data_IF_367730389472
#
_entry.id   IF_367730389472
#
_cell.length_a   1.000
_cell.length_b   1.000
_cell.length_c   1.000
_cell.angle_alpha   90.00
_cell.angle_beta   90.00
_cell.angle_gamma   90.00
#
_symmetry.space_group_name_H-M   'P 1'
#
loop_
_entity.id
_entity.type
_entity.pdbx_description
1 polymer ?
#
# COMPACT_ATOMS: atom_id res chain seq x y z
N UNK A 1 34.98 3.11 -39.29
CA UNK A 1 34.45 1.57 -38.89
C UNK A 1 34.02 2.10 -37.07
N UNK A 2 35.05 2.98 -36.63
CA UNK A 2 35.23 3.04 -35.09
C UNK A 2 33.83 4.03 -34.59
N UNK A 3 33.49 4.73 -34.95
CA UNK A 3 32.72 5.58 -34.80
C UNK A 3 31.11 5.33 -34.38
N UNK A 4 30.76 3.97 -35.30
CA UNK A 4 29.17 3.83 -35.49
C UNK A 4 29.44 2.82 -34.27
N UNK A 5 30.27 1.87 -34.00
CA UNK A 5 30.57 0.52 -32.49
C UNK A 5 30.05 1.74 -31.52
N UNK A 6 30.61 3.07 -30.97
CA UNK A 6 30.48 3.28 -29.75
C UNK A 6 29.63 4.17 -29.99
N UNK A 7 28.75 4.74 -31.16
CA UNK A 7 26.85 4.91 -31.01
C UNK A 7 26.13 3.55 -31.00
N UNK A 8 26.64 2.60 -31.19
CA UNK A 8 25.77 1.32 -30.10
C UNK A 8 25.93 0.77 -29.56
N UNK A 9 27.01 0.82 -28.65
CA UNK A 9 27.33 0.75 -27.25
C UNK A 9 26.67 1.54 -26.13
N UNK A 10 26.88 3.20 -26.43
CA UNK A 10 26.14 4.32 -26.11
C UNK A 10 24.42 4.04 -25.60
N UNK A 11 23.90 3.57 -27.21
CA UNK A 11 22.48 3.25 -27.67
C UNK A 11 21.90 2.03 -26.60
N UNK A 12 22.87 1.22 -26.28
CA UNK A 12 22.73 -0.11 -25.46
C UNK A 12 22.83 -0.03 -24.01
N UNK A 13 23.75 0.58 -24.04
CA UNK A 13 23.53 1.42 -22.27
C UNK A 13 22.68 2.01 -21.74
N UNK A 14 21.97 2.90 -22.54
CA UNK A 14 21.01 3.41 -22.31
C UNK A 14 19.71 2.76 -21.86
N UNK A 15 19.68 1.61 -22.86
CA UNK A 15 18.51 0.82 -22.66
C UNK A 15 18.32 -0.09 -21.05
N UNK A 16 19.40 -0.02 -20.29
CA UNK A 16 19.36 -0.62 -19.00
C UNK A 16 19.04 0.10 -17.66
N UNK A 17 18.42 1.52 -18.31
CA UNK A 17 18.07 2.03 -17.00
C UNK A 17 16.93 2.26 -16.43
N UNK A 18 15.64 0.73 -17.05
CA UNK A 18 14.40 0.99 -16.42
C UNK A 18 14.20 0.18 -15.89
N UNK A 19 14.70 -0.22 -14.72
CA UNK A 19 14.23 -1.37 -13.67
C UNK A 19 14.62 -0.96 -12.65
N UNK A 20 15.24 0.10 -12.26
CA UNK A 20 15.12 0.56 -10.58
C UNK A 20 13.91 0.21 -10.09
N UNK A 21 13.43 -0.96 -9.61
CA UNK A 21 12.39 -1.48 -9.02
C UNK A 21 12.64 -1.86 -7.68
N UNK A 22 12.93 -0.43 -6.91
CA UNK A 22 13.57 -0.15 -5.83
C UNK A 22 12.63 -0.83 -4.59
N UNK A 23 12.79 -1.84 -3.80
CA UNK A 23 11.66 -2.36 -2.66
C UNK A 23 11.66 -0.96 -1.84
N UNK A 24 10.70 -0.59 -1.58
CA UNK A 24 9.98 0.68 -0.76
C UNK A 24 10.22 0.22 0.86
N UNK A 25 10.16 0.96 1.67
CA UNK A 25 9.83 0.45 2.95
C UNK A 25 8.36 0.69 3.76
N UNK A 26 7.39 0.17 4.48
CA UNK A 26 6.44 0.81 4.39
C UNK A 26 6.33 2.18 5.64
N UNK A 27 6.00 3.00 4.84
CA UNK A 27 5.81 4.40 6.09
C UNK A 27 5.32 4.31 7.31
N UNK A 28 5.74 4.64 8.58
CA UNK A 28 6.12 4.26 10.00
C UNK A 28 3.89 5.04 10.27
N UNK A 29 3.57 5.94 9.30
CA UNK A 29 2.30 6.37 9.82
C UNK A 29 1.11 5.49 9.02
N UNK A 30 1.70 4.65 8.16
CA UNK A 30 1.11 3.66 7.80
C UNK A 30 0.64 2.15 8.85
N UNK A 31 1.51 1.78 9.42
CA UNK A 31 1.50 0.97 10.25
C UNK A 31 0.59 0.93 11.45
N UNK A 32 -0.38 -0.49 11.93
CA UNK A 32 -1.16 -0.52 12.95
C UNK A 32 -2.54 -1.00 12.45
N UNK A 33 -3.06 -1.01 13.04
CA UNK A 33 -4.49 -1.94 12.97
C UNK A 33 -5.17 -0.54 12.69
N UNK A 34 -6.56 -0.98 11.10
CA UNK A 34 -7.19 0.43 10.84
C UNK A 34 -8.92 -0.60 10.94
N UNK A 35 -9.03 0.15 11.60
CA UNK A 35 -11.25 -0.50 11.46
C UNK A 35 -12.11 0.92 11.22
N UNK A 36 -12.87 0.40 10.52
CA UNK A 36 -14.42 1.41 10.71
C UNK A 36 -15.09 1.69 11.65
N UNK A 37 -16.49 2.30 11.43
CA UNK A 37 -17.52 2.46 12.13
C UNK A 37 -18.63 2.00 11.70
N UNK A 38 -18.40 1.60 9.81
CA UNK A 38 -19.46 0.74 9.64
C UNK A 38 -20.35 -0.48 10.47
N UNK A 39 -21.23 -0.79 10.27
CA UNK A 39 -21.85 -1.55 10.87
C UNK A 39 -21.52 -3.32 10.57
N UNK A 40 -21.61 -3.00 9.02
CA UNK A 40 -21.26 -3.92 8.28
C UNK A 40 -20.15 -4.90 7.54
N UNK A 41 -19.37 -3.98 8.76
CA UNK A 41 -17.78 -4.31 8.85
C UNK A 41 -17.08 -4.17 10.73
N UNK A 42 -18.24 -4.41 11.22
CA UNK A 42 -17.69 -4.01 12.86
C UNK A 42 -16.76 -5.07 13.52
N UNK A 43 -16.54 -6.04 13.05
CA UNK A 43 -15.88 -7.56 13.09
C UNK A 43 -14.67 -7.19 11.87
N UNK A 44 -14.21 -6.32 11.58
CA UNK A 44 -13.46 -6.52 10.27
C UNK A 44 -12.28 -5.21 10.51
N UNK A 45 -11.33 -5.92 9.91
CA UNK A 45 -10.33 -4.76 10.27
C UNK A 45 -9.25 -5.10 8.79
N UNK A 46 -7.99 -4.47 8.74
CA UNK A 46 -6.93 -4.40 8.68
C UNK A 46 -5.60 -4.23 8.84
N UNK A 47 -4.73 -4.86 9.36
CA UNK A 47 -3.44 -4.31 9.93
C UNK A 47 -2.28 -4.32 8.88
N UNK A 48 -1.66 -3.11 9.01
CA UNK A 48 -0.21 -3.05 8.07
C UNK A 48 1.09 -3.25 8.54
N UNK A 49 1.66 -3.85 8.91
CA UNK A 49 3.09 -3.88 9.45
C UNK A 49 4.30 -3.55 8.52
N UNK A 50 5.10 -3.58 9.36
CA UNK A 50 6.51 -3.53 8.60
C UNK A 50 7.03 -4.68 7.19
N UNK A 51 6.67 -5.31 7.15
CA UNK A 51 6.23 -6.92 6.19
C UNK A 51 5.16 -7.52 5.76
N UNK A 52 4.61 -7.14 6.57
CA UNK A 52 3.03 -8.38 5.88
C UNK A 52 1.64 -7.10 6.48
N UNK A 53 0.69 -7.76 5.88
CA UNK A 53 -0.56 -7.29 5.56
C UNK A 53 -1.54 -8.17 5.79
N UNK A 54 -2.11 -7.83 6.89
CA UNK A 54 -3.44 -8.61 7.59
C UNK A 54 -4.77 -8.13 7.63
N UNK A 55 -5.67 -9.29 7.13
CA UNK A 55 -6.84 -8.83 6.72
C UNK A 55 -7.95 -9.81 7.79
N UNK A 56 -8.91 -9.28 8.53
CA UNK A 56 -9.98 -9.26 9.53
C UNK A 56 -11.10 -9.96 8.70
N UNK A 57 -11.07 -11.22 8.55
CA UNK A 57 -12.29 -11.57 7.79
C UNK A 57 -13.73 -11.66 8.52
N UNK A 58 -13.73 -11.36 9.60
CA UNK A 58 -14.88 -11.57 10.74
C UNK A 58 -14.85 -12.68 11.43
N UNK A 59 -15.47 -13.26 12.24
CA UNK A 59 -15.68 -14.65 13.17
C UNK A 59 -14.20 -14.50 14.31
N UNK A 60 -13.31 -13.34 14.74
CA UNK A 60 -12.25 -13.81 14.98
C UNK A 60 -10.90 -14.38 14.03
N UNK A 61 -11.37 -14.19 12.51
CA UNK A 61 -10.69 -15.13 10.99
C UNK A 61 -9.89 -14.09 11.14
N UNK A 62 -8.53 -14.11 10.53
CA UNK A 62 -7.36 -13.48 9.47
C UNK A 62 -6.54 -13.95 8.63
N UNK A 63 -6.03 -13.29 7.61
CA UNK A 63 -5.23 -13.86 6.98
C UNK A 63 -3.90 -13.45 6.66
N UNK A 64 -2.80 -13.40 6.82
CA UNK A 64 -1.74 -12.36 7.14
C UNK A 64 -0.92 -13.20 5.45
N UNK A 65 -0.58 -11.63 5.05
CA UNK A 65 0.38 -12.21 3.45
C UNK A 65 1.48 -10.90 3.45
N UNK A 66 2.66 -11.23 3.41
CA UNK A 66 3.83 -11.02 3.26
C UNK A 66 3.46 -9.65 2.08
N UNK A 67 4.05 -8.56 2.21
CA UNK A 67 4.68 -7.32 1.34
C UNK A 67 5.57 -7.80 0.17
N UNK A 68 5.55 -7.88 -0.33
CA UNK A 68 6.78 -7.66 -1.52
C UNK A 68 7.15 -6.34 -2.17
N UNK A 69 6.18 -5.39 -2.13
CA UNK A 69 6.44 -3.78 -2.36
C UNK A 69 5.31 -3.31 -1.79
N UNK A 70 5.77 -1.71 -1.55
CA UNK A 70 4.81 -0.18 -1.55
C UNK A 70 5.61 0.53 -2.62
N UNK A 71 4.33 1.40 -3.32
CA UNK A 71 4.52 2.61 -4.26
C UNK A 71 3.62 3.60 -3.58
N UNK A 72 4.31 4.62 -3.95
CA UNK A 72 3.40 5.98 -3.74
C UNK A 72 3.17 6.82 -5.10
N UNK A 73 1.33 7.22 -5.27
CA UNK A 73 1.94 7.22 -6.58
C UNK A 73 0.85 8.43 -6.67
N UNK A 74 0.76 9.84 -7.48
CA UNK A 74 0.03 10.80 -7.66
C UNK A 74 -1.06 10.79 -8.28
N UNK A 75 -2.33 10.94 -7.88
CA UNK A 75 -3.54 10.83 -8.78
C UNK A 75 -4.43 11.84 -8.50
N UNK A 76 -4.82 12.59 -10.14
CA UNK A 76 -5.47 13.81 -10.47
C UNK A 76 -7.68 13.24 -9.86
N UNK A 77 -8.06 13.82 -8.97
CA UNK A 77 -9.40 13.90 -9.07
C UNK A 77 -10.01 15.22 -8.62
N UNK A 78 -11.14 15.72 -9.29
CA UNK A 78 -11.61 16.81 -9.66
C UNK A 78 -10.84 17.89 -9.31
N UNK A 79 -9.26 18.09 -9.97
CA UNK A 79 -8.89 18.68 -10.11
C UNK A 79 -7.77 18.93 -8.91
N UNK A 80 -7.78 17.96 -7.83
CA UNK A 80 -7.16 17.99 -6.59
C UNK A 80 -5.98 17.19 -6.81
N UNK A 81 -4.71 17.13 -6.05
CA UNK A 81 -3.98 15.98 -6.31
C UNK A 81 -3.96 15.44 -4.79
N UNK A 82 -4.13 13.92 -5.00
CA UNK A 82 -4.57 12.98 -4.13
C UNK A 82 -3.42 12.19 -4.15
N UNK A 83 -2.98 11.70 -3.21
CA UNK A 83 -1.55 10.59 -3.02
C UNK A 83 -2.65 8.93 -2.64
N UNK A 84 -2.14 8.22 -3.78
CA UNK A 84 -2.86 7.12 -4.06
C UNK A 84 -1.24 6.32 -3.12
N UNK A 85 -1.64 4.86 -2.41
CA UNK A 85 -0.66 4.05 -2.07
C UNK A 85 -0.86 2.49 -2.72
N UNK A 86 -0.07 1.99 -3.01
CA UNK A 86 0.16 0.67 -3.50
C UNK A 86 0.82 -0.69 -2.58
N UNK A 87 0.19 -1.52 -1.99
CA UNK A 87 0.72 -2.28 -1.04
C UNK A 87 0.61 -3.52 -2.35
N UNK A 88 1.66 -4.04 -2.87
CA UNK A 88 1.89 -5.43 -3.21
C UNK A 88 2.18 -6.90 -2.18
N UNK A 89 1.21 -7.31 -2.00
CA UNK A 89 1.30 -8.24 -1.09
C UNK A 89 1.05 -10.35 -1.47
N UNK A 90 1.60 -11.47 -1.39
CA UNK A 90 1.80 -12.18 -1.96
C UNK A 90 1.40 -13.29 -0.88
N UNK A 91 0.11 -14.36 -1.64
CA UNK A 91 -0.51 -15.27 -0.85
C UNK A 91 0.77 -16.90 -1.21
N UNK A 92 0.17 -17.62 -0.59
CA UNK A 92 1.21 -18.86 0.02
C UNK A 92 1.34 -19.66 -1.92
N UNK A 93 0.49 -19.12 -2.42
CA UNK A 93 0.98 -20.07 -3.85
C UNK A 93 1.75 -18.95 -4.61
N UNK A 94 2.53 -17.90 -4.09
CA UNK A 94 3.21 -16.68 -4.78
C UNK A 94 2.49 -16.05 -5.73
N UNK A 95 0.95 -15.98 -6.14
CA UNK A 95 0.36 -14.94 -6.52
C UNK A 95 -0.02 -13.62 -5.69
N UNK A 96 0.48 -12.96 -6.23
CA UNK A 96 0.41 -11.28 -6.15
C UNK A 96 -1.00 -10.35 -6.35
N UNK A 97 -1.34 -10.08 -5.52
CA UNK A 97 -2.34 -8.57 -5.00
C UNK A 97 -1.89 -7.63 -4.77
N UNK A 98 -2.58 -6.58 -5.45
CA UNK A 98 -2.54 -5.33 -4.90
C UNK A 98 -4.26 -4.34 -4.23
N UNK A 99 -3.26 -3.99 -3.04
CA UNK A 99 -3.94 -2.78 -2.37
C UNK A 99 -3.64 -1.97 -2.41
N UNK A 100 -4.89 -0.65 -3.17
CA UNK A 100 -4.86 0.59 -3.25
C UNK A 100 -5.90 1.44 -2.27
N UNK A 101 -4.98 2.21 -1.82
CA UNK A 101 -6.04 3.18 -1.30
C UNK A 101 -5.31 4.48 -1.33
N UNK A 102 -6.13 5.36 -0.90
CA UNK A 102 -5.64 7.09 -0.35
C UNK A 102 -5.27 7.10 1.53
N UNK A 103 -4.38 7.09 1.73
CA UNK A 103 -4.20 8.14 3.02
C UNK A 103 -4.07 9.85 3.09
N UNK A 104 -4.98 9.80 3.71
CA UNK A 104 -5.00 11.45 4.38
C UNK A 104 -4.21 11.50 6.06
N UNK A 105 -3.06 12.36 5.86
CA UNK A 105 -2.14 12.04 7.44
C UNK A 105 -3.19 13.25 8.13
N UNK A 106 -4.22 14.06 8.23
CA UNK A 106 -5.04 14.87 9.01
C UNK A 106 -5.96 13.72 10.50
N UNK A 107 -5.71 14.80 11.16
CA UNK A 107 -6.51 14.01 12.47
C UNK A 107 -6.52 12.70 12.77
N UNK A 108 -4.94 12.15 12.97
CA UNK A 108 -4.32 11.05 13.34
C UNK A 108 -4.63 9.60 11.95
N UNK A 109 -4.74 10.41 10.93
CA UNK A 109 -4.62 9.36 9.68
C UNK A 109 -5.90 8.91 9.35
N UNK A 110 -6.79 8.78 8.03
CA UNK A 110 -7.75 8.43 7.66
C UNK A 110 -7.36 7.41 6.28
N UNK A 111 -7.48 6.17 6.23
CA UNK A 111 -7.54 5.34 4.64
C UNK A 111 -9.12 5.24 3.97
N UNK A 112 -9.37 5.43 2.69
CA UNK A 112 -10.51 5.48 1.87
C UNK A 112 -9.44 4.02 0.98
N UNK A 113 -10.32 3.35 0.75
CA UNK A 113 -9.83 2.02 -0.41
C UNK A 113 -10.48 2.88 -1.49
N UNK A 114 -9.46 2.59 -2.91
CA UNK A 114 -9.69 3.26 -4.28
C UNK A 114 -11.16 2.96 -4.68
N UNK A 115 -11.52 1.33 -4.37
CA UNK A 115 -12.42 0.62 -4.97
C UNK A 115 -13.78 1.00 -3.70
N UNK A 116 -13.32 1.68 -2.87
CA UNK A 116 -14.97 2.33 -2.18
C UNK A 116 -14.39 3.35 -0.72
N UNK A 117 -14.39 4.55 -2.32
CA UNK A 117 -14.14 5.29 -1.35
C UNK A 117 -14.93 6.35 -0.08
N UNK A 118 -16.03 6.20 -0.06
CA UNK A 118 -17.16 6.54 1.23
C UNK A 118 -16.74 6.06 2.87
N UNK A 119 -16.14 5.06 2.53
CA UNK A 119 -15.61 3.84 3.83
C UNK A 119 -14.29 4.28 4.19
N UNK A 120 -14.23 5.03 5.33
CA UNK A 120 -13.74 5.48 6.23
C UNK A 120 -12.90 4.53 7.64
N UNK A 121 -11.45 4.40 6.98
CA UNK A 121 -10.92 3.67 8.54
C UNK A 121 -10.22 4.48 9.02
N UNK A 122 -10.05 4.53 10.31
CA UNK A 122 -8.86 4.58 11.02
C UNK A 122 -8.27 4.22 11.57
N UNK A 123 -6.72 4.49 12.02
CA UNK A 123 -6.19 4.08 12.70
C UNK A 123 -7.09 3.62 14.31
N UNK A 124 -6.50 2.51 15.10
CA UNK A 124 -7.58 1.91 16.43
C UNK A 124 -6.06 2.71 17.57
N UNK A 125 -6.76 3.43 18.21
CA UNK A 125 -6.15 4.20 19.09
C UNK A 125 -6.03 3.26 20.31
N UNK A 126 -4.68 3.69 20.46
CA UNK A 126 -3.90 2.13 22.03
C UNK A 126 -4.92 2.93 22.81
N UNK A 127 -5.92 3.56 22.90
CA UNK A 127 -7.03 3.74 24.29
C UNK A 127 -7.82 2.89 24.64
N UNK A 128 -7.32 1.27 24.96
CA UNK A 128 -8.31 0.20 25.99
C UNK A 128 -7.83 -0.58 26.26
N UNK A 129 -6.81 -0.78 27.12
CA UNK A 129 -6.12 -1.46 27.91
C UNK A 129 -5.85 -0.61 29.53
N UNK A 130 -6.81 -0.33 29.56
CA UNK A 130 -6.79 0.34 31.60
C UNK A 130 -7.91 0.51 31.86
N UNK A 131 -8.24 -1.21 32.38
CA UNK A 131 -8.99 -0.88 33.95
C UNK A 131 -9.48 -2.35 34.19
#
# INVERSE_FOLDING_TARGET
>A
MKLKKVWMIISCLMALSAFQCGRGTVPEDLIGVWETKSPAYADRFFEIQAKEIIFGTGEGRFDVYPITKIRIEKEKENQKQKTLYLICYKNIEGKVYKFFFYYDSANQGTIRFKNQKEMVWTKKSLSSASN
#
